data_IF_185678945531
#
_entry.id   IF_185678945531
#
_cell.length_a   1.000
_cell.length_b   1.000
_cell.length_c   1.000
_cell.angle_alpha   90.00
_cell.angle_beta   90.00
_cell.angle_gamma   90.00
#
_symmetry.space_group_name_H-M   'P 1'
#
loop_
_entity.id
_entity.type
_entity.pdbx_description
1 polymer ?
#
# COMPACT_ATOMS: atom_id res chain seq x y z
N UNK A 1 -52.09 7.32 67.74
CA UNK A 1 -51.65 8.08 67.17
C UNK A 1 -50.26 7.66 67.16
N UNK A 2 -50.07 6.42 66.46
CA UNK A 2 -49.61 5.81 65.53
C UNK A 2 -48.25 6.36 65.54
N UNK A 3 -47.16 6.04 64.52
CA UNK A 3 -46.82 4.58 64.49
C UNK A 3 -46.32 4.84 62.64
N UNK A 4 -45.04 4.49 62.92
CA UNK A 4 -44.49 4.18 61.90
C UNK A 4 -42.83 3.59 61.63
N UNK A 5 -42.98 2.75 61.56
CA UNK A 5 -42.93 1.47 60.84
C UNK A 5 -41.14 1.82 60.36
N UNK A 6 -40.30 1.04 60.55
CA UNK A 6 -38.73 0.76 60.11
C UNK A 6 -38.63 0.08 58.40
N UNK A 7 -38.07 0.89 57.92
CA UNK A 7 -38.09 0.19 56.46
C UNK A 7 -36.27 0.46 55.98
N UNK A 8 -35.78 -0.16 57.04
CA UNK A 8 -34.29 -1.10 56.14
C UNK A 8 -34.59 -1.28 55.14
N UNK A 9 -34.38 -0.96 53.86
CA UNK A 9 -34.06 -1.32 52.77
C UNK A 9 -33.14 -2.27 52.98
N UNK A 10 -32.75 -3.45 52.92
CA UNK A 10 -31.85 -4.72 52.67
C UNK A 10 -31.36 -4.34 51.02
N UNK A 11 -30.66 -3.93 51.21
CA UNK A 11 -29.50 -3.91 49.61
C UNK A 11 -29.34 -5.19 49.20
N UNK A 12 -30.23 -5.85 48.66
CA UNK A 12 -29.38 -6.89 48.03
C UNK A 12 -28.33 -7.12 47.13
N UNK A 13 -27.33 -7.57 47.72
CA UNK A 13 -25.67 -7.39 46.71
C UNK A 13 -26.55 -8.14 45.47
N UNK A 14 -26.09 -7.88 44.54
CA UNK A 14 -26.11 -8.54 42.92
C UNK A 14 -25.53 -9.55 42.97
N UNK A 15 -26.17 -10.49 42.64
CA UNK A 15 -24.85 -11.64 42.72
C UNK A 15 -24.21 -12.01 41.35
N UNK A 16 -22.91 -12.02 41.81
CA UNK A 16 -22.04 -12.10 40.63
C UNK A 16 -22.29 -12.71 39.61
N UNK A 17 -22.52 -12.45 38.29
CA UNK A 17 -22.91 -12.94 37.06
C UNK A 17 -21.55 -13.31 36.67
N UNK A 18 -21.37 -14.48 36.40
CA UNK A 18 -20.39 -15.31 36.09
C UNK A 18 -19.70 -14.29 35.12
N UNK A 19 -18.40 -13.93 35.36
CA UNK A 19 -17.47 -13.17 34.48
C UNK A 19 -18.15 -13.01 33.18
N UNK A 20 -18.46 -11.56 33.23
CA UNK A 20 -18.21 -11.83 31.15
C UNK A 20 -16.89 -11.67 30.51
N UNK A 21 -16.53 -13.17 30.36
CA UNK A 21 -15.47 -13.39 29.68
C UNK A 21 -15.11 -12.82 29.18
N UNK A 22 -14.17 -11.52 29.39
CA UNK A 22 -13.61 -10.59 28.22
C UNK A 22 -12.24 -11.08 27.89
N UNK A 23 -13.29 -11.56 26.50
CA UNK A 23 -12.51 -12.41 25.34
C UNK A 23 -11.50 -11.97 24.73
N UNK A 24 -11.73 -10.27 24.83
CA UNK A 24 -10.64 -9.28 24.07
C UNK A 24 -9.42 -9.34 25.02
N UNK A 25 -9.73 -9.43 26.41
CA UNK A 25 -8.47 -9.34 27.09
C UNK A 25 -7.74 -10.54 27.04
N UNK A 26 -8.49 -11.93 26.35
CA UNK A 26 -7.79 -13.22 26.46
C UNK A 26 -7.02 -13.48 24.93
N UNK A 27 -7.06 -12.10 24.11
CA UNK A 27 -6.81 -12.54 22.55
C UNK A 27 -5.11 -12.45 22.69
N UNK A 28 -4.18 -13.29 21.74
CA UNK A 28 -3.18 -12.75 21.74
C UNK A 28 -2.47 -11.53 20.68
N UNK A 29 -1.63 -11.12 20.64
CA UNK A 29 -0.78 -9.48 20.56
C UNK A 29 -1.34 -9.04 18.69
N UNK A 30 -0.71 -10.55 17.74
CA UNK A 30 -1.23 -10.44 17.31
C UNK A 30 -2.46 -10.54 16.55
N UNK A 31 -3.47 -10.57 17.09
CA UNK A 31 -5.11 -10.64 16.81
C UNK A 31 -5.71 -9.26 17.53
N UNK A 32 -4.90 -8.80 18.06
CA UNK A 32 -4.88 -7.18 18.22
C UNK A 32 -4.44 -6.02 17.10
N UNK A 33 -3.03 -6.39 16.80
CA UNK A 33 -3.29 -6.06 15.22
C UNK A 33 -3.93 -6.41 13.78
N UNK A 34 -4.63 -7.47 14.46
CA UNK A 34 -5.83 -7.57 12.68
C UNK A 34 -7.09 -6.64 13.70
N UNK A 35 -7.03 -6.77 14.85
CA UNK A 35 -8.07 -5.51 14.89
C UNK A 35 -7.99 -4.20 14.41
N UNK A 36 -7.05 -3.91 15.13
CA UNK A 36 -6.85 -2.46 15.11
C UNK A 36 -6.52 -2.10 13.54
N UNK A 37 -6.35 -3.21 12.67
CA UNK A 37 -6.59 -3.19 11.24
C UNK A 37 -7.39 -2.94 10.62
N UNK A 38 -8.47 -3.80 11.15
CA UNK A 38 -9.44 -3.22 10.55
C UNK A 38 -10.31 -2.03 10.94
N UNK A 39 -9.84 -1.08 11.98
CA UNK A 39 -10.01 0.26 12.36
C UNK A 39 -10.03 1.31 11.41
N UNK A 40 -11.02 1.88 11.48
CA UNK A 40 -10.64 3.84 10.97
C UNK A 40 -9.67 3.80 12.14
N UNK A 41 -8.84 4.87 11.63
CA UNK A 41 -7.86 5.78 12.32
C UNK A 41 -8.48 6.65 13.82
N UNK A 42 -9.36 7.26 13.62
CA UNK A 42 -10.30 7.57 14.96
C UNK A 42 -10.68 6.67 15.79
N UNK A 43 -10.74 5.27 15.75
CA UNK A 43 -11.21 3.82 16.47
C UNK A 43 -10.59 3.62 16.81
N UNK A 44 -9.15 3.47 15.88
CA UNK A 44 -7.81 2.80 16.06
C UNK A 44 -6.99 3.53 17.39
N UNK A 45 -6.84 5.20 17.38
CA UNK A 45 -6.85 5.90 18.56
C UNK A 45 -7.21 5.69 19.50
N UNK A 46 -8.20 5.63 19.45
CA UNK A 46 -9.25 5.62 21.08
C UNK A 46 -8.99 4.24 21.58
N UNK A 47 -8.84 2.97 20.96
CA UNK A 47 -8.23 1.81 21.88
C UNK A 47 -7.20 2.01 22.40
N UNK A 48 -5.92 3.16 22.54
CA UNK A 48 -5.25 3.57 23.14
C UNK A 48 -5.49 3.36 24.78
N UNK A 49 -6.84 3.54 24.89
CA UNK A 49 -7.49 4.34 25.85
C UNK A 49 -8.02 3.06 26.61
N UNK A 50 -8.77 2.05 26.11
CA UNK A 50 -9.16 0.90 26.37
C UNK A 50 -8.12 -0.36 27.87
N UNK A 51 -6.48 -0.23 27.24
CA UNK A 51 -6.29 -0.50 28.22
C UNK A 51 -4.63 -0.68 28.14
N UNK A 52 -3.79 -0.73 29.50
CA UNK A 52 -2.53 -1.06 28.90
C UNK A 52 -1.59 -1.30 27.42
N UNK A 53 -2.61 -2.77 27.43
CA UNK A 53 -1.99 -3.37 26.59
C UNK A 53 -2.06 -2.46 24.44
N UNK A 54 -3.36 -2.70 24.79
CA UNK A 54 -4.04 -1.47 23.53
C UNK A 54 -2.88 -0.30 23.62
N UNK A 55 -2.50 0.30 24.42
CA UNK A 55 -1.80 1.20 24.09
C UNK A 55 -0.56 1.43 23.93
N UNK A 56 -0.25 -0.34 23.67
CA UNK A 56 1.14 -0.56 23.39
C UNK A 56 1.36 -0.88 22.00
N UNK A 57 0.23 -1.43 21.58
CA UNK A 57 -0.16 -1.80 19.60
C UNK A 57 -0.15 -0.46 19.00
N UNK A 58 0.92 -0.75 17.94
CA UNK A 58 1.33 0.10 16.99
C UNK A 58 0.32 0.70 15.88
N UNK A 59 0.19 2.34 15.80
CA UNK A 59 -1.16 2.59 15.03
C UNK A 59 -0.61 2.30 13.41
N UNK A 60 -2.00 2.69 13.14
CA UNK A 60 -2.78 2.61 11.76
C UNK A 60 -3.14 4.18 11.28
N UNK A 61 -2.33 4.53 10.53
CA UNK A 61 -3.47 5.79 9.99
C UNK A 61 -3.71 5.99 8.60
N UNK A 62 -4.99 6.11 8.53
CA UNK A 62 -5.64 6.37 7.27
C UNK A 62 -6.02 8.03 7.16
N UNK A 63 -5.26 8.34 5.82
CA UNK A 63 -5.69 9.76 5.74
C UNK A 63 -6.35 10.20 4.99
N UNK A 64 -7.53 10.07 4.79
CA UNK A 64 -8.63 10.28 3.79
C UNK A 64 -10.29 10.97 4.72
N UNK A 65 -11.18 11.12 3.83
CA UNK A 65 -12.11 12.32 4.31
C UNK A 65 -12.80 11.82 5.17
N UNK A 66 -12.56 10.84 5.67
CA UNK A 66 -13.57 10.22 7.15
C UNK A 66 -12.63 10.96 8.23
N UNK A 67 -11.34 11.05 7.88
CA UNK A 67 -10.75 12.10 9.22
C UNK A 67 -10.79 13.51 9.44
N UNK A 68 -11.13 14.16 8.39
CA UNK A 68 -11.79 15.39 8.70
C UNK A 68 -12.51 16.32 7.32
N UNK A 69 -13.26 16.74 7.95
CA UNK A 69 -14.00 17.59 6.20
C UNK A 69 -12.86 18.72 6.10
N UNK A 70 -12.34 18.85 4.84
CA UNK A 70 -11.24 19.53 4.11
C UNK A 70 -9.96 19.17 4.87
N UNK A 71 -8.92 19.80 3.27
CA UNK A 71 -7.65 19.25 3.67
C UNK A 71 -7.22 19.86 4.64
N UNK A 72 -6.81 21.49 4.91
CA UNK A 72 -6.27 21.85 6.14
C UNK A 72 -6.71 21.28 7.47
N UNK A 73 -7.52 21.24 7.94
CA UNK A 73 -8.18 20.49 9.15
C UNK A 73 -7.76 18.91 8.81
N UNK A 74 -7.82 18.48 8.12
CA UNK A 74 -7.12 17.09 7.73
C UNK A 74 -5.81 17.44 8.07
N UNK A 75 -5.34 18.10 7.16
CA UNK A 75 -3.75 17.90 7.63
C UNK A 75 -2.94 18.60 9.28
N UNK A 76 -3.71 19.36 10.12
CA UNK A 76 -3.99 19.78 11.31
C UNK A 76 -3.76 18.58 12.23
N UNK A 77 -5.14 17.88 12.09
CA UNK A 77 -5.18 16.30 12.44
C UNK A 77 -3.86 15.36 12.29
N UNK A 78 -3.68 15.20 11.24
CA UNK A 78 -2.11 14.20 11.16
C UNK A 78 -1.31 14.73 11.77
N UNK A 79 -1.15 15.98 12.13
CA UNK A 79 0.37 16.45 12.43
C UNK A 79 0.16 16.35 13.89
N UNK A 80 -1.52 16.66 14.41
CA UNK A 80 -1.13 16.17 16.09
C UNK A 80 -1.20 15.15 16.40
N UNK A 81 -1.96 13.59 15.75
CA UNK A 81 -1.62 12.21 15.84
C UNK A 81 -0.39 12.17 15.75
N UNK A 82 0.73 12.60 14.66
CA UNK A 82 2.17 12.06 14.89
C UNK A 82 2.50 12.83 16.11
N UNK A 83 2.59 13.77 16.38
CA UNK A 83 3.07 14.75 17.52
C UNK A 83 2.97 13.92 18.67
N UNK A 84 1.49 13.55 19.21
CA UNK A 84 0.85 13.35 20.60
C UNK A 84 0.33 11.76 20.47
N UNK A 85 0.79 10.76 19.38
CA UNK A 85 1.16 9.46 19.55
C UNK A 85 2.41 8.78 19.96
N UNK A 86 2.07 7.41 21.04
CA UNK A 86 3.44 7.38 22.03
C UNK A 86 4.40 6.53 21.50
N UNK A 87 3.94 6.20 20.44
CA UNK A 87 4.07 5.06 19.64
C UNK A 87 4.33 4.91 18.51
N UNK A 88 5.62 4.56 17.59
CA UNK A 88 5.50 4.49 15.99
C UNK A 88 4.27 3.91 15.63
N UNK A 89 3.98 4.37 14.13
CA UNK A 89 2.93 3.91 13.01
C UNK A 89 3.70 2.74 12.70
N UNK A 90 2.21 1.64 12.34
CA UNK A 90 2.78 0.64 11.37
C UNK A 90 2.38 0.72 9.96
N UNK A 91 1.44 1.26 9.54
CA UNK A 91 0.73 1.64 8.20
C UNK A 91 0.52 2.88 8.37
N UNK A 92 0.93 4.11 7.52
CA UNK A 92 0.68 5.39 6.96
C UNK A 92 -0.35 4.93 5.67
N UNK A 93 -1.65 5.48 5.27
CA UNK A 93 -1.93 5.56 4.02
C UNK A 93 -3.21 6.69 3.95
N UNK A 94 -1.92 7.51 2.97
CA UNK A 94 -2.32 8.96 2.08
C UNK A 94 -3.49 8.57 1.38
N UNK A 95 -4.71 8.62 1.21
CA UNK A 95 -5.61 9.05 0.03
C UNK A 95 -6.11 10.26 -0.24
N UNK A 96 -6.01 10.74 -1.34
CA UNK A 96 -6.12 12.19 -2.15
C UNK A 96 -6.52 13.01 -1.04
N UNK A 97 -5.38 14.52 -1.35
CA UNK A 97 -5.70 15.47 -0.89
C UNK A 97 -6.58 16.44 -2.37
N UNK A 98 -7.66 17.18 -2.57
CA UNK A 98 -8.12 17.45 -3.32
C UNK A 98 -7.81 19.02 -3.78
N UNK A 99 -7.25 19.76 -2.89
CA UNK A 99 -6.97 21.27 -2.65
C UNK A 99 -5.26 21.20 -3.71
N UNK A 100 -5.48 23.00 -4.09
CA UNK A 100 -3.84 23.66 -4.50
C UNK A 100 -3.37 23.51 -3.13
N UNK A 101 -3.53 23.33 -1.76
CA UNK A 101 -3.02 23.80 -0.78
C UNK A 101 -1.17 23.68 -0.94
N UNK A 102 -0.50 24.31 -0.56
CA UNK A 102 0.80 23.89 0.22
C UNK A 102 1.34 22.44 1.06
N UNK A 103 0.89 21.64 0.65
CA UNK A 103 1.25 20.42 1.31
C UNK A 103 2.59 20.07 1.59
N UNK A 104 3.59 20.34 0.25
CA UNK A 104 4.61 19.38 0.28
C UNK A 104 5.53 19.64 1.35
N UNK A 105 5.70 20.70 1.93
CA UNK A 105 6.51 21.30 3.42
C UNK A 105 6.16 20.12 4.46
N UNK A 106 4.19 20.06 4.59
CA UNK A 106 3.72 19.05 5.73
C UNK A 106 4.50 17.55 5.49
N UNK A 107 4.14 16.91 4.45
CA UNK A 107 4.69 15.75 4.23
C UNK A 107 6.23 15.54 4.19
N UNK A 108 7.38 16.44 4.08
CA UNK A 108 8.51 16.49 4.42
C UNK A 108 8.49 16.55 6.28
N UNK A 109 7.93 17.20 6.80
CA UNK A 109 7.71 17.20 8.09
C UNK A 109 7.09 16.08 8.87
N UNK A 110 6.44 15.12 8.41
CA UNK A 110 5.65 14.15 8.50
C UNK A 110 6.50 12.78 8.39
N UNK A 111 7.21 12.89 7.59
CA UNK A 111 8.19 12.21 7.00
C UNK A 111 9.36 12.20 8.12
N UNK A 112 9.68 13.00 8.61
CA UNK A 112 10.73 13.71 9.47
C UNK A 112 10.29 13.50 10.51
N UNK A 113 9.08 12.91 11.00
CA UNK A 113 8.37 12.56 12.61
C UNK A 113 9.52 11.27 12.69
N UNK A 114 9.75 11.22 14.11
CA UNK A 114 10.02 9.94 14.82
C UNK A 114 8.49 8.95 14.80
N UNK A 115 7.53 9.61 14.92
CA UNK A 115 6.02 8.43 14.68
C UNK A 115 6.36 7.64 13.65
N UNK A 116 7.26 7.96 12.26
CA UNK A 116 6.78 6.78 11.44
C UNK A 116 8.34 6.05 11.13
N UNK A 117 9.15 6.15 12.34
CA UNK A 117 10.73 5.29 11.96
C UNK A 117 10.23 3.46 11.77
N UNK A 118 9.56 3.24 12.47
CA UNK A 118 8.74 2.01 12.60
C UNK A 118 7.87 1.35 11.01
N UNK A 119 7.70 2.25 9.91
CA UNK A 119 6.90 2.26 9.28
C UNK A 119 7.12 0.64 8.19
N UNK A 120 6.23 -0.21 8.78
CA UNK A 120 6.00 -1.34 7.19
C UNK A 120 5.30 -0.83 6.10
N UNK A 121 4.57 -0.32 6.34
CA UNK A 121 3.33 -0.22 5.31
C UNK A 121 3.11 1.09 4.85
N UNK A 122 3.54 1.85 3.75
CA UNK A 122 3.52 3.14 3.28
C UNK A 122 2.16 3.24 1.80
N UNK A 123 1.12 3.62 1.90
CA UNK A 123 0.24 4.30 0.82
C UNK A 123 0.32 5.37 0.29
N UNK A 124 0.91 6.00 -0.46
CA UNK A 124 0.77 7.36 -0.88
C UNK A 124 -0.36 7.55 -2.48
N UNK A 125 -1.06 8.80 -1.96
CA UNK A 125 -1.87 8.48 -2.97
C UNK A 125 -2.40 10.46 -2.59
N UNK A 126 -1.22 11.05 -3.27
CA UNK A 126 -1.83 12.65 -2.73
C UNK A 126 -1.90 13.32 -3.44
N UNK A 127 -2.49 13.05 -4.27
CA UNK A 127 -3.78 13.28 -5.47
C UNK A 127 -3.01 14.57 -6.74
N UNK A 128 -3.11 15.36 -7.66
CA UNK A 128 -2.14 16.03 -8.54
C UNK A 128 -0.79 15.74 -8.93
N UNK A 129 -0.36 14.59 -9.27
CA UNK A 129 1.17 13.87 -9.38
C UNK A 129 1.99 14.60 -8.28
N UNK A 130 2.05 14.68 -7.50
CA UNK A 130 2.75 15.38 -6.53
C UNK A 130 3.98 14.49 -6.13
N UNK A 131 5.09 15.12 -5.95
CA UNK A 131 6.49 14.30 -5.61
C UNK A 131 6.50 13.97 -4.45
N UNK A 132 6.58 12.70 -4.31
CA UNK A 132 6.87 11.85 -2.90
C UNK A 132 8.12 12.49 -2.06
N UNK A 133 8.65 13.19 -1.50
CA UNK A 133 9.46 13.65 -0.59
C UNK A 133 10.99 13.17 -0.34
N UNK A 134 12.02 13.44 -0.43
CA UNK A 134 13.25 13.18 -0.37
C UNK A 134 13.60 12.03 1.35
N UNK A 135 12.25 12.86 2.14
CA UNK A 135 12.78 12.44 3.56
C UNK A 135 11.69 11.35 3.64
N UNK A 136 11.55 10.87 2.75
CA UNK A 136 9.76 9.42 2.51
C UNK A 136 11.34 8.18 2.75
N UNK A 137 12.27 8.21 2.01
CA UNK A 137 13.19 7.50 2.07
C UNK A 137 14.19 6.90 3.03
N UNK A 138 13.90 7.45 4.35
CA UNK A 138 14.53 6.78 5.72
C UNK A 138 13.68 5.48 6.05
N UNK A 139 12.50 5.77 5.35
CA UNK A 139 11.43 4.34 5.96
C UNK A 139 11.87 3.20 5.11
N UNK A 140 13.18 3.21 3.85
CA UNK A 140 13.44 2.55 3.30
C UNK A 140 13.66 1.22 3.84
N UNK A 141 14.77 1.19 4.94
CA UNK A 141 14.90 -0.27 5.89
C UNK A 141 13.85 -0.55 6.07
N UNK A 142 12.50 -0.39 7.00
CA UNK A 142 11.75 -1.18 7.78
C UNK A 142 10.74 -1.05 6.77
N UNK A 143 10.35 -0.85 5.30
CA UNK A 143 9.06 -0.88 4.58
C UNK A 143 8.93 -2.54 3.94
N UNK A 144 8.02 -3.07 4.42
CA UNK A 144 7.30 -4.44 3.24
C UNK A 144 6.72 -4.30 2.51
N UNK A 145 5.73 -3.06 2.53
CA UNK A 145 5.05 -2.55 1.10
C UNK A 145 4.47 -1.49 1.20
N UNK A 146 5.18 -0.92 -0.17
CA UNK A 146 4.85 0.17 -1.04
C UNK A 146 3.81 0.37 -2.08
N UNK A 147 3.25 1.28 -1.78
CA UNK A 147 1.77 1.68 -3.02
C UNK A 147 2.36 3.02 -2.72
N UNK A 148 2.46 3.40 -4.36
CA UNK A 148 2.52 5.04 -4.85
C UNK A 148 1.90 4.88 -5.91
N UNK A 149 0.74 5.85 -5.81
CA UNK A 149 -0.54 6.21 -6.81
C UNK A 149 -0.68 7.60 -7.00
N UNK A 150 -0.74 7.83 -8.30
CA UNK A 150 -0.66 9.17 -9.06
C UNK A 150 0.50 10.13 -8.60
N UNK A 151 1.94 9.74 -8.53
CA UNK A 151 2.61 10.52 -7.82
C UNK A 151 4.29 10.33 -8.24
N UNK A 152 5.07 11.47 -7.98
CA UNK A 152 6.47 11.35 -9.16
C UNK A 152 7.16 10.86 -8.05
N UNK A 153 8.07 10.00 -8.32
CA UNK A 153 8.67 9.73 -7.20
C UNK A 153 10.38 10.15 -7.24
N UNK A 154 10.94 9.87 -6.30
CA UNK A 154 12.16 11.25 -6.16
C UNK A 154 13.16 10.83 -7.03
N UNK A 155 14.22 11.90 -7.41
CA UNK A 155 15.49 11.35 -8.03
C UNK A 155 16.39 9.73 -7.45
N UNK A 156 15.92 8.59 -7.60
CA UNK A 156 16.19 8.02 -6.74
C UNK A 156 17.80 7.54 -7.94
N UNK A 157 18.15 8.31 -8.97
CA UNK A 157 19.54 7.64 -9.53
C UNK A 157 20.55 8.59 -9.02
N UNK A 158 20.36 9.50 -7.74
CA UNK A 158 21.32 10.27 -7.45
C UNK A 158 21.78 9.86 -6.35
N UNK A 159 21.69 9.14 -5.43
CA UNK A 159 21.84 8.03 -4.37
C UNK A 159 22.45 7.04 -4.34
N UNK A 160 23.99 6.88 -3.19
CA UNK A 160 24.37 5.52 -3.33
C UNK A 160 23.08 4.29 -2.45
N UNK A 161 23.03 3.45 -3.48
CA UNK A 161 22.13 1.86 -2.78
C UNK A 161 21.81 2.41 -1.04
N UNK A 162 20.84 3.03 -1.16
CA UNK A 162 20.07 2.79 -0.21
C UNK A 162 19.11 1.39 -0.14
N UNK A 163 19.82 -0.09 0.18
CA UNK A 163 18.65 -1.16 -0.17
C UNK A 163 17.64 -1.13 0.39
N UNK A 164 16.46 -1.22 -0.10
CA UNK A 164 15.07 -1.54 0.17
C UNK A 164 14.94 -3.15 0.94
N UNK A 165 15.63 -3.64 1.75
CA UNK A 165 16.21 -5.09 1.78
C UNK A 165 14.86 -5.56 2.29
N UNK A 166 13.95 -5.37 3.07
CA UNK A 166 12.64 -5.84 3.61
C UNK A 166 11.35 -5.46 2.63
N UNK A 167 11.60 -5.20 1.70
CA UNK A 167 10.34 -4.24 0.61
C UNK A 167 9.83 -5.94 0.36
N UNK A 168 8.65 -6.34 0.47
CA UNK A 168 8.31 -7.81 -0.63
C UNK A 168 7.11 -7.22 -1.41
N UNK A 169 6.81 -6.07 -1.37
CA UNK A 169 5.69 -6.07 -2.51
C UNK A 169 5.42 -4.13 -2.11
N UNK A 170 5.88 -4.19 -3.39
CA UNK A 170 5.37 -2.69 -4.28
C UNK A 170 4.08 -3.10 -5.45
N UNK A 171 3.34 -1.85 -5.02
CA UNK A 171 2.55 -1.42 -6.08
C UNK A 171 2.86 -0.01 -6.77
N UNK A 172 2.67 0.13 -8.24
CA UNK A 172 2.89 1.27 -8.86
C UNK A 172 1.47 1.27 -9.17
N UNK A 173 0.60 2.34 -9.31
CA UNK A 173 -0.38 2.70 -10.12
C UNK A 173 -0.88 4.23 -10.93
N UNK A 174 -0.77 4.64 -11.81
CA UNK A 174 -0.51 5.97 -12.39
C UNK A 174 0.68 6.64 -12.16
N UNK A 175 1.85 5.70 -12.46
CA UNK A 175 3.29 6.71 -11.91
C UNK A 175 3.46 6.98 -13.71
N UNK A 176 4.25 8.30 -13.20
CA UNK A 176 5.65 9.07 -14.04
C UNK A 176 6.73 8.42 -13.57
N UNK A 177 8.01 7.72 -14.29
CA UNK A 177 9.15 7.29 -13.85
C UNK A 177 10.10 7.33 -15.38
N UNK A 178 11.34 7.70 -15.05
CA UNK A 178 12.24 7.21 -16.45
C UNK A 178 12.76 5.59 -16.26
N UNK A 179 12.63 5.22 -17.56
CA UNK A 179 13.20 3.54 -17.79
C UNK A 179 14.77 3.25 -16.81
N UNK A 180 15.73 4.51 -15.95
CA UNK A 180 17.13 3.99 -15.52
C UNK A 180 16.71 4.25 -13.89
N UNK A 181 15.66 5.18 -13.55
CA UNK A 181 14.80 5.09 -12.05
C UNK A 181 14.44 4.05 -11.84
N UNK A 182 13.62 3.33 -12.69
CA UNK A 182 12.66 1.92 -12.45
C UNK A 182 13.61 0.63 -12.40
N UNK A 183 14.26 0.29 -13.32
CA UNK A 183 15.59 -0.27 -13.41
C UNK A 183 16.27 -0.31 -11.54
N UNK A 184 16.69 0.69 -11.31
CA UNK A 184 17.51 0.85 -10.41
C UNK A 184 16.76 0.98 -8.87
N UNK A 185 15.49 0.84 -9.09
CA UNK A 185 14.68 0.53 -8.30
C UNK A 185 13.94 -0.62 -8.02
N UNK A 186 14.14 -1.48 -9.02
CA UNK A 186 13.91 -3.00 -9.33
C UNK A 186 15.10 -3.18 -8.68
N UNK A 187 16.02 -2.96 -8.49
CA UNK A 187 17.59 -3.36 -8.23
C UNK A 187 18.58 -3.36 -7.10
N UNK A 188 17.30 -2.23 -6.25
CA UNK A 188 17.51 -2.04 -4.96
C UNK A 188 16.59 -2.79 -3.69
N UNK A 189 15.61 -2.98 -5.18
CA UNK A 189 14.38 -4.24 -3.97
C UNK A 189 14.61 -5.51 -4.22
N UNK A 190 16.12 -6.04 -3.62
CA UNK A 190 15.93 -7.49 -3.43
C UNK A 190 15.62 -8.09 -2.73
N UNK A 191 14.62 -8.18 -2.30
CA UNK A 191 13.61 -9.27 -1.10
C UNK A 191 12.29 -8.82 -1.99
N UNK A 192 11.74 -8.46 -3.02
CA UNK A 192 10.59 -7.97 -4.07
C UNK A 192 10.07 -9.57 -4.25
N UNK A 193 8.69 -10.17 -3.72
CA UNK A 193 8.06 -11.01 -3.96
C UNK A 193 6.36 -10.78 -4.63
N UNK A 194 6.51 -9.49 -4.78
CA UNK A 194 5.16 -9.38 -5.78
C UNK A 194 5.32 -7.44 -6.13
N UNK A 195 5.52 -7.47 -7.64
CA UNK A 195 5.22 -6.33 -8.59
C UNK A 195 4.03 -6.06 -8.95
N UNK A 196 3.16 -5.02 -8.95
CA UNK A 196 2.07 -4.49 -9.22
C UNK A 196 2.58 -3.26 -10.28
N UNK A 197 2.43 -3.43 -11.89
CA UNK A 197 2.14 -1.82 -12.69
C UNK A 197 1.26 -1.81 -13.53
N UNK A 198 0.69 -0.87 -12.62
CA UNK A 198 -0.57 -0.18 -13.36
C UNK A 198 -0.68 1.09 -14.39
N UNK A 199 -0.95 1.38 -15.61
CA UNK A 199 -0.66 2.49 -16.00
C UNK A 199 0.95 2.97 -15.66
N UNK A 200 1.81 2.53 -16.04
CA UNK A 200 2.81 3.17 -16.01
C UNK A 200 3.23 4.29 -17.14
N UNK A 201 4.17 5.11 -16.59
CA UNK A 201 4.24 5.89 -18.06
C UNK A 201 5.88 6.52 -17.93
N UNK A 202 6.50 6.56 -19.36
CA UNK A 202 7.96 7.65 -19.19
C UNK A 202 8.93 6.63 -19.86
N UNK A 203 8.71 5.61 -20.45
CA UNK A 203 9.42 4.45 -21.09
C UNK A 203 8.59 3.52 -21.63
N UNK A 204 9.57 2.84 -22.79
CA UNK A 204 8.62 2.18 -23.95
C UNK A 204 8.78 0.94 -23.63
N UNK A 205 10.24 0.44 -22.87
CA UNK A 205 10.57 -0.73 -22.83
C UNK A 205 10.70 -0.74 -21.33
N UNK A 206 10.88 -2.08 -20.58
CA UNK A 206 10.81 -2.53 -19.25
C UNK A 206 11.41 -3.98 -19.35
N UNK A 207 12.84 -4.01 -18.59
CA UNK A 207 13.94 -4.92 -18.43
C UNK A 207 13.65 -5.34 -16.88
N UNK A 208 12.72 -6.41 -16.24
CA UNK A 208 13.09 -7.25 -15.09
C UNK A 208 13.76 -7.85 -15.14
N UNK A 209 15.18 -7.95 -13.69
CA UNK A 209 15.35 -9.28 -13.29
C UNK A 209 15.39 -9.12 -12.13
N UNK A 210 15.04 -10.46 -11.20
CA UNK A 210 15.00 -10.53 -9.88
C UNK A 210 15.12 -11.77 -9.25
N UNK A 211 15.18 -12.47 -8.36
CA UNK A 211 15.47 -13.41 -7.81
C UNK A 211 14.71 -14.21 -6.83
N UNK A 212 13.66 -13.16 -6.31
CA UNK A 212 12.82 -13.35 -5.16
C UNK A 212 11.43 -13.24 -5.98
N UNK A 213 10.96 -12.82 -7.22
CA UNK A 213 10.22 -11.66 -7.38
C UNK A 213 9.30 -13.65 -8.30
N UNK A 214 7.96 -13.29 -7.48
CA UNK A 214 6.87 -14.61 -7.83
C UNK A 214 5.94 -13.97 -8.08
N UNK A 215 5.06 -13.15 -8.33
CA UNK A 215 4.02 -12.42 -8.70
C UNK A 215 4.47 -11.27 -9.68
N UNK A 216 3.78 -11.03 -10.52
CA UNK A 216 3.96 -9.90 -11.18
C UNK A 216 2.63 -9.61 -12.13
N UNK A 217 1.65 -8.22 -11.46
CA UNK A 217 0.71 -7.94 -12.33
C UNK A 217 0.84 -6.80 -13.73
N UNK A 218 0.20 -6.78 -13.82
CA UNK A 218 0.27 -5.83 -15.40
C UNK A 218 -1.09 -5.51 -15.93
N UNK A 219 -1.30 -4.16 -15.80
CA UNK A 219 -2.34 -3.74 -16.44
C UNK A 219 -2.86 -1.92 -17.02
N UNK A 220 -3.41 -2.26 -18.56
CA UNK A 220 -3.16 -0.88 -19.11
C UNK A 220 -4.98 -0.88 -19.42
N UNK A 221 -5.56 0.59 -19.41
CA UNK A 221 -6.63 0.82 -19.90
C UNK A 221 -6.51 1.92 -20.34
N UNK A 222 -7.77 1.94 -21.72
CA UNK A 222 -7.83 2.77 -22.48
C UNK A 222 -8.06 4.35 -21.82
N UNK A 223 -7.47 5.63 -22.32
CA UNK A 223 -7.18 6.59 -22.04
C UNK A 223 -8.22 8.14 -21.59
N UNK A 224 -9.08 7.25 -21.10
CA UNK A 224 -10.53 8.26 -20.48
C UNK A 224 -10.24 9.33 -19.42
N UNK A 225 -9.31 8.83 -18.01
CA UNK A 225 -8.96 9.78 -17.29
C UNK A 225 -8.10 9.84 -16.45
N UNK A 226 -6.70 9.83 -16.67
CA UNK A 226 -5.54 9.51 -15.81
C UNK A 226 -5.29 10.94 -15.12
N UNK A 227 -5.01 10.93 -13.84
CA UNK A 227 -4.87 11.77 -12.55
C UNK A 227 -3.68 12.60 -13.35
N UNK A 228 -2.40 12.42 -14.16
CA UNK A 228 -1.42 12.90 -14.76
C UNK A 228 -2.20 13.50 -16.47
N UNK A 229 -2.16 14.73 -16.29
CA UNK A 229 -2.80 14.84 -17.66
C UNK A 229 -2.53 14.88 -18.96
N UNK A 230 -3.19 15.29 -19.66
CA UNK A 230 -3.26 14.41 -21.36
C UNK A 230 -2.34 14.72 -21.98
N UNK A 231 -0.72 15.15 -21.49
CA UNK A 231 0.37 14.89 -22.07
C UNK A 231 0.28 13.66 -22.83
N UNK A 232 1.30 13.21 -23.88
CA UNK A 232 1.88 12.45 -24.52
C UNK A 232 2.58 11.66 -23.73
N UNK A 233 2.13 11.08 -22.88
CA UNK A 233 2.62 9.96 -22.05
C UNK A 233 2.95 8.94 -22.92
N UNK A 234 4.09 8.18 -22.76
CA UNK A 234 4.68 7.38 -23.53
C UNK A 234 4.34 5.73 -22.76
N UNK A 235 3.54 5.00 -23.10
CA UNK A 235 3.18 3.50 -22.45
C UNK A 235 4.32 2.70 -23.05
N UNK A 236 4.62 1.59 -21.22
CA UNK A 236 5.55 0.94 -21.88
C UNK A 236 4.74 0.02 -22.73
N UNK A 237 5.71 -0.94 -24.07
CA UNK A 237 4.87 -1.28 -24.89
C UNK A 237 5.74 -2.83 -24.85
N UNK A 238 6.95 -2.59 -24.50
CA UNK A 238 7.87 -4.16 -24.26
C UNK A 238 8.14 -4.45 -22.93
N UNK A 239 7.60 -5.46 -22.89
CA UNK A 239 8.37 -6.26 -21.23
C UNK A 239 9.21 -7.33 -21.38
N UNK A 240 10.26 -7.04 -20.84
CA UNK A 240 11.60 -8.16 -20.82
C UNK A 240 11.71 -8.67 -19.18
N UNK A 241 11.21 -9.92 -19.20
CA UNK A 241 11.63 -10.26 -17.50
C UNK A 241 12.33 -12.04 -17.89
N UNK A 242 13.49 -11.42 -17.44
CA UNK A 242 14.49 -12.75 -17.38
C UNK A 242 15.13 -12.67 -16.06
N UNK A 243 15.82 -13.95 -15.81
CA UNK A 243 16.11 -14.71 -14.53
C UNK A 243 15.37 -14.41 -13.08
N UNK A 244 14.40 -14.79 -13.62
CA UNK A 244 13.23 -14.56 -12.64
C UNK A 244 12.67 -16.38 -12.41
N UNK A 245 13.84 -16.97 -11.10
CA UNK A 245 13.81 -18.83 -11.08
C UNK A 245 12.32 -18.72 -10.22
N UNK A 246 12.49 -18.15 -9.55
CA UNK A 246 11.00 -18.19 -8.70
C UNK A 246 9.24 -17.52 -8.98
N UNK A 247 9.26 -17.17 -10.49
CA UNK A 247 8.48 -16.29 -10.96
C UNK A 247 6.82 -17.65 -10.77
N UNK A 248 5.69 -17.33 -10.18
CA UNK A 248 4.76 -18.18 -10.28
C UNK A 248 3.41 -17.76 -11.03
N UNK A 249 3.31 -16.62 -11.44
CA UNK A 249 2.20 -15.91 -11.72
C UNK A 249 2.63 -14.72 -12.20
N UNK A 250 2.33 -14.73 -13.64
CA UNK A 250 1.93 -13.83 -14.35
C UNK A 250 0.99 -12.82 -14.64
N UNK A 251 0.61 -12.25 -14.26
CA UNK A 251 -1.06 -11.25 -14.37
C UNK A 251 -0.64 -10.49 -15.21
N UNK A 252 -1.53 -10.62 -16.80
CA UNK A 252 -1.80 -9.33 -18.11
C UNK A 252 -3.05 -9.11 -18.08
N UNK A 253 -3.73 -8.04 -17.49
CA UNK A 253 -4.76 -7.56 -17.51
C UNK A 253 -4.89 -6.84 -18.66
N UNK A 254 -5.31 -6.83 -19.56
CA UNK A 254 -5.15 -5.48 -20.92
C UNK A 254 -5.93 -5.12 -21.64
N UNK A 255 -6.14 -4.03 -22.04
CA UNK A 255 -6.98 -3.50 -23.34
C UNK A 255 -5.80 -2.78 -24.51
N UNK A 256 -5.02 -2.59 -24.19
CA UNK A 256 -3.99 -1.38 -24.38
C UNK A 256 -2.38 -1.60 -23.98
N UNK A 257 -1.87 -2.39 -23.35
CA UNK A 257 -0.69 -2.49 -22.58
C UNK A 257 0.44 -3.58 -23.78
N UNK A 258 1.34 -3.80 -22.77
CA UNK A 258 2.70 -4.44 -23.13
C UNK A 258 2.30 -5.13 -24.62
N UNK A 259 2.69 -5.06 -25.36
CA UNK A 259 2.49 -5.55 -27.17
C UNK A 259 3.01 -6.53 -27.01
N UNK A 260 4.47 -6.18 -26.48
CA UNK A 260 5.42 -7.86 -26.33
C UNK A 260 5.90 -7.80 -25.29
N UNK A 261 5.61 -9.01 -24.79
CA UNK A 261 6.02 -9.76 -23.05
C UNK A 261 7.13 -10.85 -23.85
N UNK A 262 8.54 -10.79 -23.16
CA UNK A 262 9.24 -12.06 -23.44
C UNK A 262 10.02 -12.25 -21.69
N UNK A 263 9.44 -13.48 -21.73
CA UNK A 263 10.04 -14.20 -20.44
C UNK A 263 10.85 -15.07 -20.82
N UNK A 264 12.33 -14.93 -20.34
CA UNK A 264 13.81 -15.69 -20.23
C UNK A 264 13.86 -16.06 -19.11
N UNK A 265 14.33 -17.31 -18.77
CA UNK A 265 14.75 -18.27 -17.95
C UNK A 265 13.55 -17.91 -16.40
N UNK A 266 12.24 -18.40 -16.97
CA UNK A 266 11.29 -18.59 -15.61
C UNK A 266 10.74 -19.86 -15.89
N UNK A 267 11.37 -20.82 -15.46
CA UNK A 267 10.83 -22.27 -15.34
C UNK A 267 9.44 -22.66 -14.76
N UNK A 268 9.21 -21.73 -13.68
CA UNK A 268 7.67 -21.77 -12.59
C UNK A 268 6.53 -21.16 -13.40
N UNK A 269 6.84 -20.04 -14.33
CA UNK A 269 5.91 -18.57 -14.75
C UNK A 269 4.50 -19.55 -14.96
N UNK A 270 3.39 -19.23 -14.56
CA UNK A 270 2.33 -19.35 -14.86
C UNK A 270 2.01 -18.44 -15.72
N UNK A 271 1.63 -18.17 -16.67
CA UNK A 271 0.87 -16.73 -17.63
C UNK A 271 -0.26 -16.56 -17.70
N UNK A 272 -1.09 -15.73 -16.95
CA UNK A 272 -2.49 -15.63 -17.24
C UNK A 272 -2.90 -14.50 -17.98
N UNK A 273 -3.13 -14.20 -18.97
CA UNK A 273 -3.57 -13.03 -19.74
C UNK A 273 -5.00 -12.83 -20.07
N UNK A 274 -5.65 -11.53 -19.97
CA UNK A 274 -6.90 -11.32 -20.80
C UNK A 274 -6.55 -10.43 -21.69
N UNK A 275 -5.67 -9.99 -22.28
CA UNK A 275 -5.19 -9.40 -23.07
C UNK A 275 -5.27 -9.77 -24.38
N UNK A 276 -5.02 -9.17 -25.48
CA UNK A 276 -4.78 -8.92 -26.80
C UNK A 276 -3.40 -9.19 -26.85
N UNK A 277 -2.73 -9.86 -26.94
CA UNK A 277 -0.91 -9.93 -27.18
C UNK A 277 -1.00 -9.62 -28.44
N UNK A 278 0.10 -8.65 -29.15
CA UNK A 278 1.01 -9.12 -30.27
C UNK A 278 1.84 -10.43 -30.24
N UNK A 279 2.80 -10.41 -29.41
CA UNK A 279 3.52 -11.29 -29.32
C UNK A 279 4.00 -11.66 -28.00
N UNK A 280 4.06 -12.77 -27.07
CA UNK A 280 3.94 -13.96 -26.14
C UNK A 280 5.63 -14.84 -26.40
N UNK A 281 6.80 -14.77 -25.65
CA UNK A 281 7.84 -15.40 -25.42
C UNK A 281 7.99 -15.51 -24.27
N UNK A 282 7.75 -17.27 -24.13
CA UNK A 282 8.28 -17.38 -22.90
C UNK A 282 9.56 -19.00 -23.22
N UNK A 283 10.26 -18.42 -22.88
CA UNK A 283 11.54 -19.53 -22.89
C UNK A 283 11.94 -19.55 -24.46
N UNK A 284 12.18 -20.35 -25.11
CA UNK A 284 12.63 -20.55 -26.54
C UNK A 284 11.11 -20.91 -27.18
N UNK A 285 9.91 -21.28 -26.68
CA UNK A 285 8.62 -22.04 -26.88
C UNK A 285 8.02 -20.40 -27.12
N UNK A 286 7.03 -20.72 -27.89
CA UNK A 286 5.92 -19.84 -28.31
C UNK A 286 4.84 -20.33 -27.95
N UNK A 287 4.17 -20.22 -26.58
CA UNK A 287 3.23 -20.78 -25.66
C UNK A 287 1.70 -19.96 -26.36
N UNK A 288 0.89 -20.62 -27.15
CA UNK A 288 -0.79 -19.80 -27.13
C UNK A 288 -1.41 -19.72 -26.05
N UNK A 289 -1.87 -18.71 -26.15
CA UNK A 289 -2.56 -17.88 -24.72
C UNK A 289 -4.10 -18.45 -24.62
N UNK A 290 -4.19 -19.37 -23.70
CA UNK A 290 -5.67 -19.92 -23.39
C UNK A 290 -6.39 -19.14 -23.21
N UNK A 291 -7.60 -18.94 -23.83
CA UNK A 291 -8.73 -17.99 -24.07
C UNK A 291 -9.53 -18.59 -23.21
N UNK A 292 -10.23 -18.31 -21.93
CA UNK A 292 -11.04 -18.33 -20.95
C UNK A 292 -12.50 -17.40 -21.60
N UNK A 293 -12.75 -17.68 -22.62
CA UNK A 293 -14.09 -17.15 -22.67
C UNK A 293 -15.11 -17.97 -22.14
N UNK A 294 -15.74 -17.77 -21.11
CA UNK A 294 -16.88 -17.65 -20.26
C UNK A 294 -17.87 -17.00 -20.92
N UNK A 295 -18.64 -17.56 -21.94
CA UNK A 295 -19.74 -17.24 -22.56
C UNK A 295 -20.89 -16.87 -21.31
N UNK A 296 -21.53 -16.68 -21.19
CA UNK A 296 -22.95 -16.25 -20.39
C UNK A 296 -23.93 -16.37 -21.49
N UNK A 297 -24.41 -18.33 -21.50
CA UNK A 297 -25.19 -18.62 -22.35
C UNK A 297 -26.85 -17.42 -21.38
N UNK A 298 -27.34 -17.16 -22.89
CA UNK A 298 -28.97 -17.37 -22.99
C UNK A 298 -29.41 -15.77 -22.06
#
# INVERSE_FOLDING_TARGET
>A
MDGEGANKRRRLKPKPHPASLDFISSLPDDMLLVIIGLLPTKSGVRTALLSRRWRRVPLNLTVDSCLSDGDCKRMAAVSKILSSHPRPARRLDIRMFSTNCKVQPKFDEWFLSPALDQLEELSFEAGRCRSLPPSALRLAPTLHRARFSSCYLPQINAMPALPLPQLKQLDLFDVVISKKAMEHLLCICTALEYLRLEQIHGFISLHITSTNLRWIYVSCWPRNKTSIGKRSLQLFHIMVIENVPFLERLLVSDLEGPTKIRVIDAPTALVHSSAKFSELFIGSVIVQVQHSYSSPSS
#
